data_IF_051510495657
#
_entry.id   IF_051510495657
#
_cell.length_a   1.000
_cell.length_b   1.000
_cell.length_c   1.000
_cell.angle_alpha   90.00
_cell.angle_beta   90.00
_cell.angle_gamma   90.00
#
_symmetry.space_group_name_H-M   'P 1'
#
loop_
_entity.id
_entity.type
_entity.pdbx_description
1 polymer ?
#
# COMPACT_ATOMS: atom_id res chain seq x y z
N UNK A 1 20.91 5.47 -2.10
CA UNK A 1 20.33 6.28 -3.23
C UNK A 1 19.79 5.43 -4.05
N UNK A 2 18.29 5.59 -4.39
CA UNK A 2 17.57 5.39 -5.30
C UNK A 2 17.86 5.55 -6.92
N UNK A 3 18.42 4.56 -7.69
CA UNK A 3 19.02 5.11 -9.24
C UNK A 3 17.62 5.72 -9.44
N UNK A 4 17.57 6.70 -10.58
CA UNK A 4 16.07 7.32 -11.69
C UNK A 4 16.45 6.52 -12.34
N UNK A 5 14.98 5.95 -12.38
CA UNK A 5 14.40 5.36 -13.60
C UNK A 5 14.33 5.26 -15.15
N UNK A 6 15.37 4.75 -15.80
CA UNK A 6 15.59 5.71 -17.30
C UNK A 6 14.28 6.00 -18.07
N UNK A 7 13.25 5.80 -17.22
CA UNK A 7 12.05 6.10 -18.33
C UNK A 7 10.68 6.41 -17.45
N UNK A 8 9.65 6.64 -18.42
CA UNK A 8 8.71 6.74 -17.60
C UNK A 8 7.96 5.88 -16.85
N UNK A 9 8.02 5.55 -15.41
CA UNK A 9 7.42 4.01 -14.62
C UNK A 9 5.90 4.92 -14.07
N UNK A 10 5.01 3.71 -14.42
CA UNK A 10 3.84 3.20 -13.41
C UNK A 10 3.83 2.51 -12.06
N UNK A 11 3.64 2.77 -11.04
CA UNK A 11 3.48 1.93 -9.95
C UNK A 11 2.41 1.59 -9.96
N UNK A 12 1.71 0.51 -10.07
CA UNK A 12 0.40 -0.46 -9.77
C UNK A 12 0.52 -0.48 -8.60
N UNK A 13 -0.96 -0.10 -7.58
CA UNK A 13 -1.07 -0.46 -5.98
C UNK A 13 -2.78 -0.77 -5.88
N UNK A 14 -2.72 -1.69 -5.13
CA UNK A 14 -4.12 -1.79 -4.68
C UNK A 14 -4.38 -1.78 -3.02
N UNK A 15 -5.25 -1.47 -2.91
CA UNK A 15 -5.75 -0.71 -1.13
C UNK A 15 -7.10 -2.16 -0.58
N UNK A 16 -7.00 -2.35 0.67
CA UNK A 16 -8.15 -2.75 0.98
C UNK A 16 -8.21 -4.06 1.31
N UNK A 17 -7.54 -4.55 0.64
CA UNK A 17 -7.53 -6.65 1.23
C UNK A 17 -8.36 -7.22 0.02
N UNK A 18 -8.92 -6.73 -0.84
CA UNK A 18 -10.03 -6.80 -1.43
C UNK A 18 -9.91 -8.91 -1.93
N UNK A 19 -11.27 -9.46 -1.58
CA UNK A 19 -10.64 -10.60 -2.37
C UNK A 19 -10.16 -11.16 -3.81
N UNK A 20 -10.88 -9.94 -5.09
CA UNK A 20 -10.58 -9.74 -6.03
C UNK A 20 -8.70 -9.68 -6.29
N UNK A 21 -8.12 -9.06 -5.23
CA UNK A 21 -6.87 -8.95 -5.42
C UNK A 21 -6.10 -10.21 -5.56
N UNK A 22 -6.44 -11.51 -4.95
CA UNK A 22 -5.74 -12.57 -4.99
C UNK A 22 -6.59 -13.63 -6.33
N UNK A 23 -7.89 -13.52 -6.07
CA UNK A 23 -8.36 -14.40 -7.29
C UNK A 23 -8.76 -13.89 -8.59
N UNK A 24 -8.50 -12.38 -9.16
CA UNK A 24 -8.46 -12.12 -10.54
C UNK A 24 -7.25 -11.61 -10.43
N UNK A 25 -6.88 -9.97 -9.91
CA UNK A 25 -6.05 -9.11 -10.08
C UNK A 25 -4.65 -9.97 -10.66
N UNK A 26 -3.81 -10.45 -9.25
CA UNK A 26 -2.61 -11.00 -9.32
C UNK A 26 -2.75 -11.68 -10.30
N UNK A 27 -3.63 -12.90 -10.59
CA UNK A 27 -3.25 -14.03 -11.70
C UNK A 27 -2.81 -13.42 -13.31
N UNK A 28 -3.88 -12.01 -13.10
CA UNK A 28 -3.52 -10.93 -14.86
C UNK A 28 -2.68 -10.31 -14.71
N UNK A 29 -2.33 -9.99 -13.39
CA UNK A 29 -0.79 -9.10 -13.41
C UNK A 29 0.38 -9.91 -13.78
N UNK A 30 0.80 -11.54 -12.93
CA UNK A 30 1.54 -11.95 -13.11
C UNK A 30 1.22 -12.65 -14.66
N UNK A 31 0.16 -12.56 -15.17
CA UNK A 31 0.47 -13.31 -17.01
C UNK A 31 0.99 -12.26 -18.15
N UNK A 32 0.68 -10.54 -17.43
CA UNK A 32 1.12 -9.58 -17.88
C UNK A 32 2.81 -9.50 -17.89
N UNK A 33 3.54 -9.56 -17.10
CA UNK A 33 4.42 -9.59 -16.36
C UNK A 33 5.25 -8.39 -15.71
N UNK A 34 3.63 -7.92 -14.62
CA UNK A 34 4.00 -6.77 -14.05
C UNK A 34 4.19 -7.12 -12.42
N UNK A 35 4.59 -6.12 -11.83
CA UNK A 35 4.75 -6.14 -10.78
C UNK A 35 3.61 -4.82 -10.02
N UNK A 36 3.24 -5.25 -8.70
CA UNK A 36 1.91 -4.38 -8.09
C UNK A 36 2.54 -4.56 -6.27
N UNK A 37 1.86 -3.70 -5.83
CA UNK A 37 1.87 -3.63 -4.21
C UNK A 37 0.45 -3.34 -3.65
N UNK A 38 0.16 -4.92 -3.33
CA UNK A 38 -1.29 -4.72 -2.32
C UNK A 38 -0.90 -4.13 -0.98
N UNK A 39 -1.60 -3.08 -0.72
CA UNK A 39 -1.36 -2.17 0.85
C UNK A 39 -3.04 -3.12 1.96
N UNK A 40 -1.98 -3.66 2.52
CA UNK A 40 -2.99 -4.55 3.49
C UNK A 40 -3.55 -4.19 4.62
N UNK A 41 -4.90 -4.04 5.04
CA UNK A 41 -5.51 -3.94 6.82
C UNK A 41 -6.59 -5.05 6.83
N UNK A 42 -6.85 -4.97 7.86
CA UNK A 42 -7.46 -6.08 8.52
C UNK A 42 -9.18 -4.75 8.81
N UNK A 43 -9.03 -3.71 8.98
CA UNK A 43 -9.81 -2.92 8.50
C UNK A 43 -11.50 -3.53 8.24
N UNK A 44 -12.44 -2.61 7.90
CA UNK A 44 -13.61 -2.99 7.54
C UNK A 44 -14.23 -4.81 7.91
N UNK A 45 -14.58 -5.49 6.82
CA UNK A 45 -15.29 -6.73 8.01
C UNK A 45 -14.09 -8.12 7.06
N UNK A 46 -13.20 -7.53 7.30
CA UNK A 46 -11.66 -8.44 6.94
C UNK A 46 -12.08 -10.09 7.30
N UNK A 47 -11.82 -9.82 8.72
CA UNK A 47 -11.78 -10.61 9.82
C UNK A 47 -12.92 -12.14 9.55
N UNK A 48 -13.74 -11.40 8.75
CA UNK A 48 -15.59 -12.15 8.90
C UNK A 48 -16.21 -12.42 7.99
N UNK A 49 -15.44 -11.66 6.93
CA UNK A 49 -16.63 -11.66 4.78
C UNK A 49 -15.13 -12.18 4.33
N UNK A 50 -15.08 -13.40 4.38
CA UNK A 50 -13.74 -13.72 3.68
C UNK A 50 -14.49 -13.97 1.96
N UNK A 51 -15.81 -13.53 1.54
CA UNK A 51 -16.38 -13.76 0.44
C UNK A 51 -15.62 -12.43 -0.34
N UNK A 52 -15.88 -11.13 0.42
CA UNK A 52 -15.06 -9.83 0.17
C UNK A 52 -13.89 -9.42 0.21
N UNK A 53 -13.02 -10.02 1.07
CA UNK A 53 -11.81 -9.55 1.63
C UNK A 53 -10.30 -10.86 1.86
N UNK A 54 -9.55 -10.78 1.35
CA UNK A 54 -8.70 -11.90 1.28
C UNK A 54 -8.60 -12.67 3.12
N UNK A 55 -7.86 -13.94 2.51
CA UNK A 55 -7.11 -14.31 3.96
C UNK A 55 -5.65 -13.61 4.02
N UNK A 56 -5.18 -14.36 5.02
CA UNK A 56 -3.52 -14.44 5.17
C UNK A 56 -2.59 -15.21 4.15
N UNK A 57 -3.70 -16.36 4.55
CA UNK A 57 -2.80 -17.10 3.32
C UNK A 57 -2.86 -16.70 1.51
N UNK A 58 -4.01 -16.28 1.36
CA UNK A 58 -4.03 -15.19 0.16
C UNK A 58 -2.90 -14.66 -0.12
N UNK A 59 -2.37 -13.64 1.01
CA UNK A 59 -1.36 -12.30 1.40
C UNK A 59 -0.52 -13.35 1.40
N UNK A 60 -0.23 -14.06 1.80
CA UNK A 60 1.25 -14.95 1.56
C UNK A 60 1.78 -15.57 0.50
N UNK A 61 0.43 -15.55 -0.21
CA UNK A 61 0.53 -16.05 -1.69
C UNK A 61 1.05 -15.03 -2.67
N UNK A 62 0.81 -13.91 -2.53
CA UNK A 62 0.99 -12.99 -3.31
C UNK A 62 2.30 -12.76 -2.89
N UNK A 63 2.69 -12.66 -2.01
CA UNK A 63 3.99 -12.30 -1.63
C UNK A 63 5.29 -13.63 -2.42
N UNK A 64 4.74 -14.55 -1.80
CA UNK A 64 5.34 -15.64 -2.88
C UNK A 64 5.25 -15.57 -4.29
N UNK A 65 4.61 -15.03 -4.64
CA UNK A 65 4.32 -14.70 -6.21
C UNK A 65 4.98 -13.71 -6.62
N UNK A 66 5.80 -12.70 -5.91
CA UNK A 66 6.76 -11.91 -5.83
C UNK A 66 5.97 -10.36 -5.69
N UNK A 67 4.67 -10.20 -5.52
CA UNK A 67 4.31 -8.97 -5.27
C UNK A 67 4.59 -8.42 -3.79
N UNK A 68 4.82 -6.86 -3.53
CA UNK A 68 5.13 -6.45 -2.55
C UNK A 68 3.74 -6.15 -1.69
N UNK A 69 4.06 -6.61 -0.59
CA UNK A 69 2.79 -6.17 1.04
C UNK A 69 2.88 -5.03 1.47
N UNK A 70 2.23 -4.24 1.33
CA UNK A 70 2.28 -2.84 1.72
C UNK A 70 1.46 -2.97 3.32
N UNK A 71 1.57 -1.65 3.88
CA UNK A 71 1.09 -1.65 5.19
C UNK A 71 -0.08 -0.52 4.73
N UNK A 72 -1.48 -0.75 5.16
CA UNK A 72 -2.55 0.09 5.34
C UNK A 72 -3.40 0.35 7.06
N UNK A 73 -2.55 0.20 7.75
CA UNK A 73 -3.09 0.17 9.26
C UNK A 73 -3.59 -1.12 9.41
N UNK A 74 -4.13 -1.33 10.73
CA UNK A 74 -5.10 -2.70 11.25
C UNK A 74 -6.33 -2.18 10.95
N UNK A 75 -6.63 -0.92 11.60
CA UNK A 75 -8.24 -0.24 11.33
C UNK A 75 -8.90 0.73 10.25
N UNK A 76 -7.89 1.17 9.18
CA UNK A 76 -7.99 2.03 8.50
C UNK A 76 -9.05 3.07 8.59
N UNK A 77 -8.23 3.62 9.97
CA UNK A 77 -8.86 4.50 10.66
C UNK A 77 -7.53 5.60 10.03
N UNK A 78 -8.15 7.12 8.99
CA UNK A 78 -7.35 7.99 8.99
C UNK A 78 -6.37 8.71 10.26
N UNK A 79 -5.31 8.59 9.66
CA UNK A 79 -4.03 8.98 10.40
C UNK A 79 -4.08 10.11 11.41
N UNK A 80 -4.33 11.26 10.13
CA UNK A 80 -4.54 12.83 11.10
C UNK A 80 -5.15 12.98 12.26
N UNK A 81 -6.33 11.90 12.53
CA UNK A 81 -7.09 12.36 13.71
C UNK A 81 -6.55 11.17 14.75
N UNK A 82 -5.80 10.20 14.62
CA UNK A 82 -5.67 9.40 15.45
C UNK A 82 -4.22 10.04 16.49
N UNK A 83 -4.65 9.43 17.99
CA UNK A 83 -3.26 9.34 18.89
C UNK A 83 -1.97 8.87 17.98
N UNK A 84 -0.80 9.51 18.52
CA UNK A 84 0.28 8.57 18.10
C UNK A 84 0.66 7.13 18.51
N UNK A 85 0.35 6.90 19.48
CA UNK A 85 0.04 5.35 20.26
C UNK A 85 -0.45 4.17 19.43
N UNK A 86 -1.74 4.94 19.23
CA UNK A 86 -2.71 4.12 18.36
C UNK A 86 -2.53 3.59 17.13
N UNK A 87 -1.99 4.95 16.39
CA UNK A 87 -1.06 4.56 15.22
C UNK A 87 -0.19 3.66 14.94
N UNK A 88 0.43 3.43 15.74
CA UNK A 88 1.89 3.03 16.16
C UNK A 88 1.47 1.19 16.27
N UNK A 89 0.50 1.65 16.96
CA UNK A 89 -0.44 -0.17 17.60
C UNK A 89 -0.84 -0.70 16.28
N UNK A 90 -1.73 -0.11 15.39
CA UNK A 90 -2.24 -0.29 14.45
C UNK A 90 -1.23 -1.01 13.05
N UNK A 91 -0.12 0.48 12.69
CA UNK A 91 1.12 0.10 11.54
C UNK A 91 1.89 -1.29 12.28
N UNK A 92 2.26 -1.22 13.69
CA UNK A 92 2.64 -2.84 14.23
C UNK A 92 2.00 -4.16 14.00
N UNK A 93 0.73 -4.16 13.95
CA UNK A 93 -0.28 -5.11 14.25
C UNK A 93 0.24 -6.17 12.90
N UNK A 94 -0.06 -4.69 11.40
CA UNK A 94 0.42 -5.16 10.56
C UNK A 94 1.59 -6.31 10.30
N UNK A 95 3.13 -5.28 10.82
CA UNK A 95 3.96 -5.83 11.00
C UNK A 95 4.06 -7.55 11.38
N UNK A 96 3.60 -7.09 12.47
CA UNK A 96 3.11 -8.80 13.47
C UNK A 96 2.86 -10.01 12.22
N UNK A 97 1.49 -9.06 11.89
CA UNK A 97 0.72 -10.42 11.14
C UNK A 97 2.03 -10.76 9.64
N UNK A 98 2.41 -9.77 9.23
CA UNK A 98 3.57 -9.98 8.13
C UNK A 98 4.25 -11.18 8.50
N UNK A 99 5.11 -10.87 9.65
CA UNK A 99 6.26 -11.53 10.57
C UNK A 99 5.51 -13.48 10.68
N UNK A 100 4.50 -13.11 11.02
CA UNK A 100 3.57 -14.19 11.64
C UNK A 100 3.48 -15.69 10.46
N UNK A 101 2.93 -15.09 8.98
CA UNK A 101 2.75 -15.61 7.95
C UNK A 101 3.97 -15.68 6.88
N UNK A 102 5.49 -15.35 7.57
CA UNK A 102 6.62 -15.45 6.65
C UNK A 102 7.00 -14.30 5.46
N UNK A 103 6.59 -13.25 5.95
CA UNK A 103 6.15 -12.31 4.69
C UNK A 103 7.23 -10.88 4.96
N UNK A 104 8.25 -10.47 4.33
CA UNK A 104 9.01 -9.66 5.43
C UNK A 104 8.36 -8.65 5.73
N UNK A 105 9.14 -7.99 6.46
CA UNK A 105 8.32 -6.47 6.95
C UNK A 105 7.92 -5.48 6.14
N UNK A 106 6.74 -4.86 6.45
CA UNK A 106 6.43 -3.72 4.77
C UNK A 106 7.48 -2.88 4.60
N UNK A 107 7.93 -2.23 4.30
CA UNK A 107 8.62 -0.91 3.87
C UNK A 107 8.01 0.07 2.91
N UNK A 108 6.91 -0.12 2.17
CA UNK A 108 5.78 0.86 2.11
C UNK A 108 4.94 1.09 2.61
N UNK A 109 3.83 2.04 2.45
CA UNK A 109 2.90 2.29 3.56
C UNK A 109 1.93 2.66 2.99
N UNK A 110 0.58 2.94 2.57
CA UNK A 110 -0.59 3.63 2.38
C UNK A 110 -1.45 4.33 3.43
N UNK A 111 -1.38 5.51 3.30
CA UNK A 111 -2.39 6.68 4.34
C UNK A 111 -3.64 6.59 3.73
N UNK A 112 -4.57 5.50 5.13
CA UNK A 112 -6.15 5.32 4.71
C UNK A 112 -6.57 6.96 4.91
N UNK A 113 -7.86 7.23 3.95
CA UNK A 113 -8.38 8.06 3.62
C UNK A 113 -7.55 9.36 3.06
N UNK A 114 -5.89 9.28 2.89
CA UNK A 114 -5.44 10.18 1.55
C UNK A 114 -4.30 11.31 2.86
N UNK A 115 -5.41 11.47 3.85
CA UNK A 115 -4.34 12.28 4.87
C UNK A 115 -3.54 12.28 5.30
N UNK A 116 -2.49 13.25 5.83
CA UNK A 116 -0.84 12.70 6.06
C UNK A 116 -1.43 13.65 7.38
N UNK A 117 0.09 13.44 8.38
CA UNK A 117 0.10 14.09 9.60
C UNK A 117 2.07 14.10 9.84
N UNK A 118 2.40 15.04 10.37
CA UNK A 118 4.05 15.07 10.85
C UNK A 118 4.12 14.22 11.49
N UNK A 119 2.95 13.46 12.34
CA UNK A 119 3.40 12.66 13.66
C UNK A 119 3.41 11.92 12.78
N UNK A 120 2.48 11.05 11.48
CA UNK A 120 2.95 10.23 11.03
C UNK A 120 3.94 9.60 9.93
N UNK A 121 4.04 10.97 9.54
CA UNK A 121 5.44 10.68 8.61
C UNK A 121 7.16 10.18 9.82
N UNK A 122 6.65 10.92 10.76
CA UNK A 122 7.85 10.77 11.60
C UNK A 122 8.20 9.10 12.22
N UNK A 123 6.61 8.82 12.46
CA UNK A 123 6.73 7.25 13.04
C UNK A 123 7.26 6.27 12.02
N UNK A 124 6.62 6.53 10.76
CA UNK A 124 7.40 5.68 9.60
C UNK A 124 8.42 5.62 9.37
N UNK A 125 9.23 7.07 9.51
CA UNK A 125 10.53 7.10 9.27
C UNK A 125 11.28 6.53 10.47
N UNK A 126 10.71 6.36 11.36
CA UNK A 126 11.78 5.96 12.64
C UNK A 126 11.27 4.36 12.63
N UNK A 127 10.57 3.83 12.29
CA UNK A 127 10.06 2.31 11.67
C UNK A 127 10.54 1.75 10.56
N UNK A 128 11.45 2.64 9.87
CA UNK A 128 12.10 2.15 8.68
C UNK A 128 11.53 1.92 7.04
N UNK A 129 10.14 2.65 7.17
CA UNK A 129 9.36 3.02 6.06
C UNK A 129 10.09 3.77 5.07
N UNK A 130 9.99 3.16 3.81
CA UNK A 130 10.84 3.82 2.93
C UNK A 130 10.11 4.84 1.68
N UNK A 131 8.62 4.54 1.63
CA UNK A 131 7.69 4.99 1.00
C UNK A 131 6.40 4.78 1.75
N UNK A 132 5.37 5.74 1.38
CA UNK A 132 3.95 6.12 1.84
C UNK A 132 3.69 7.00 0.55
N UNK A 133 2.58 6.20 0.23
CA UNK A 133 1.36 6.60 -0.47
C UNK A 133 0.28 7.46 0.25
N UNK A 134 0.32 9.47 -0.25
CA UNK A 134 -0.64 10.22 0.43
C UNK A 134 -2.19 10.38 -1.08
N UNK A 135 -2.64 11.24 -0.89
CA UNK A 135 -3.50 11.58 -1.40
C UNK A 135 -2.55 12.91 -2.89
N UNK A 136 -2.94 13.50 -3.77
CA UNK A 136 -2.69 14.16 -4.11
C UNK A 136 -3.45 14.03 -6.10
N UNK A 137 -2.81 14.78 -7.09
CA UNK A 137 -3.10 14.56 -8.39
C UNK A 137 -1.73 15.02 -9.25
N UNK A 138 -0.33 15.15 -8.99
CA UNK A 138 1.11 15.21 -9.65
C UNK A 138 1.46 14.20 -9.85
N UNK A 139 2.41 13.71 -10.16
CA UNK A 139 3.60 12.37 -10.68
C UNK A 139 4.89 12.74 -8.93
N UNK A 140 5.03 12.38 -9.21
CA UNK A 140 6.05 11.99 -7.85
C UNK A 140 7.50 12.70 -8.38
N UNK A 141 8.00 13.84 -7.71
CA UNK A 141 9.27 14.32 -8.05
C UNK A 141 10.42 13.67 -6.82
N UNK A 142 10.87 11.89 -7.54
CA UNK A 142 11.99 12.00 -6.28
C UNK A 142 13.17 13.27 -6.19
N UNK A 143 13.33 14.56 -6.73
CA UNK A 143 14.56 15.49 -6.34
C UNK A 143 13.70 16.44 -5.02
N UNK A 144 12.68 16.56 -5.15
CA UNK A 144 11.77 17.45 -4.39
C UNK A 144 10.58 16.68 -3.46
N UNK A 145 9.83 15.40 -3.63
CA UNK A 145 9.29 15.21 -2.50
C UNK A 145 9.70 14.37 -1.40
N UNK A 146 9.13 14.37 -0.68
CA UNK A 146 9.45 13.48 0.23
C UNK A 146 8.69 11.74 -0.42
N UNK A 147 9.16 10.87 -0.18
CA UNK A 147 9.11 9.19 -0.25
C UNK A 147 8.10 8.79 0.76
N UNK A 148 8.13 9.65 1.83
CA UNK A 148 7.20 9.01 3.03
C UNK A 148 5.33 10.21 2.64
N UNK A 149 5.24 10.51 1.55
CA UNK A 149 4.29 11.84 1.07
C UNK A 149 3.61 11.62 -0.17
N UNK A 150 4.24 10.63 -0.88
CA UNK A 150 4.23 10.19 -2.71
C UNK A 150 2.64 10.05 -2.70
N UNK A 151 2.42 11.43 -3.54
CA UNK A 151 1.29 11.49 -4.42
C UNK A 151 0.41 10.66 -5.18
N UNK A 152 -0.28 10.45 -5.11
CA UNK A 152 -1.14 9.56 -6.16
C UNK A 152 -1.80 10.74 -7.27
N UNK A 153 -0.98 10.00 -8.54
CA UNK A 153 -1.14 10.58 -10.06
C UNK A 153 -2.78 10.18 -10.40
N UNK A 154 -3.07 9.27 -10.13
CA UNK A 154 -4.65 8.97 -10.77
C UNK A 154 -5.02 7.84 -9.92
N UNK A 155 -6.55 7.57 -10.18
CA UNK A 155 -7.11 6.39 -9.30
C UNK A 155 -7.51 4.94 -10.16
N UNK A 156 -7.04 5.29 -11.44
CA UNK A 156 -7.56 3.59 -11.94
C UNK A 156 -9.17 4.36 -12.64
N UNK A 157 -9.53 5.02 -12.90
CA UNK A 157 -10.86 4.80 -13.38
C UNK A 157 -10.81 4.68 -14.80
N UNK A 158 -11.03 3.74 -15.41
CA UNK A 158 -10.84 3.05 -16.92
C UNK A 158 -10.63 4.32 -17.84
N UNK A 159 -11.95 5.32 -17.88
CA UNK A 159 -11.57 6.29 -18.89
C UNK A 159 -10.75 7.40 -18.80
N UNK A 160 -10.76 7.60 -17.86
CA UNK A 160 -9.10 8.67 -16.98
C UNK A 160 -8.19 8.39 -17.44
N UNK A 161 -7.89 7.00 -16.69
CA UNK A 161 -6.40 6.39 -16.69
C UNK A 161 -5.68 6.30 -17.75
N UNK A 162 -6.70 5.96 -19.24
CA UNK A 162 -5.87 5.80 -20.57
C UNK A 162 -5.51 7.42 -20.74
N UNK A 163 -6.15 8.33 -20.63
CA UNK A 163 -5.66 9.58 -21.06
C UNK A 163 -4.54 10.06 -20.14
N UNK A 164 -4.37 10.09 -18.91
CA UNK A 164 -3.74 10.46 -17.77
C UNK A 164 -2.19 9.76 -18.17
N UNK A 165 -2.35 8.62 -18.52
CA UNK A 165 -0.70 7.80 -18.79
C UNK A 165 -0.10 8.18 -20.08
N UNK A 166 -0.65 8.99 -20.91
CA UNK A 166 -0.38 9.24 -22.39
C UNK A 166 0.61 10.44 -21.97
#
# INVERSE_FOLDING_TARGET
AVEPSPGRLVVITFDDSVASHATFVAPLLMKRGFGATFFITDGFEFLVDKTHYMTWEQIQALNTDGFEIGNHTRKHAGVAKQKPEQLAADVEYIEQQCAKYGIPKPVSFRYPGYQTSEAAVKLLRERGYQFARAGGAQAFDPSNDDPLTIPQAFDGKPDSTLEQVK
#
